data_IF_787022950451
#
_entry.id   IF_787022950451
#
_cell.length_a   1.000
_cell.length_b   1.000
_cell.length_c   1.000
_cell.angle_alpha   90.00
_cell.angle_beta   90.00
_cell.angle_gamma   90.00
#
_symmetry.space_group_name_H-M   'P 1'
#
loop_
_entity.id
_entity.type
_entity.pdbx_description
1 polymer ?
#
# COMPACT_ATOMS: atom_id res chain seq x y z
N UNK A 1 21.15 82.57 -25.62
CA UNK A 1 20.44 81.51 -25.59
C UNK A 1 21.08 80.22 -25.15
N UNK A 2 20.08 79.34 -25.09
CA UNK A 2 20.67 78.14 -23.65
C UNK A 2 21.10 77.16 -24.30
N UNK A 3 20.88 76.02 -23.05
CA UNK A 3 21.15 74.59 -23.41
C UNK A 3 22.76 74.15 -22.97
N UNK A 4 22.99 73.20 -22.46
CA UNK A 4 22.25 72.35 -21.54
C UNK A 4 22.20 71.45 -20.65
N UNK A 5 21.67 71.11 -20.24
CA UNK A 5 21.14 70.28 -18.73
C UNK A 5 21.55 68.72 -18.88
N UNK A 6 22.65 67.68 -17.82
CA UNK A 6 22.44 66.48 -17.53
C UNK A 6 22.95 66.58 -15.93
N UNK A 7 22.06 66.23 -15.22
CA UNK A 7 21.91 65.61 -13.88
C UNK A 7 22.89 64.26 -13.72
N UNK A 8 24.21 63.72 -13.13
CA UNK A 8 23.90 62.23 -13.60
C UNK A 8 23.53 61.66 -12.56
N UNK A 9 23.17 60.32 -12.59
CA UNK A 9 22.54 59.15 -11.72
C UNK A 9 22.03 59.32 -10.58
N UNK A 10 20.83 59.18 -10.90
CA UNK A 10 19.59 58.59 -10.02
C UNK A 10 19.92 56.98 -9.68
N UNK A 11 20.34 56.65 -8.46
CA UNK A 11 20.64 55.60 -7.95
C UNK A 11 19.23 54.86 -7.68
N UNK A 12 19.09 53.28 -8.25
CA UNK A 12 18.34 52.79 -8.17
C UNK A 12 17.74 52.19 -6.22
N UNK A 13 16.62 51.93 -6.59
CA UNK A 13 15.84 51.61 -5.41
C UNK A 13 14.31 51.06 -6.18
N UNK A 14 14.78 49.88 -6.64
CA UNK A 14 13.45 48.95 -6.97
C UNK A 14 12.76 47.96 -5.65
N UNK A 15 12.09 48.68 -4.89
CA UNK A 15 11.58 47.81 -3.95
C UNK A 15 10.28 46.98 -4.59
N UNK A 16 11.19 46.01 -4.85
CA UNK A 16 10.02 44.87 -5.76
C UNK A 16 9.59 44.05 -4.43
N UNK A 17 8.74 44.40 -3.53
CA UNK A 17 7.47 43.97 -2.62
C UNK A 17 6.96 42.34 -3.21
N UNK A 18 8.05 41.38 -3.07
CA UNK A 18 7.85 39.84 -3.19
C UNK A 18 6.60 39.14 -2.45
N UNK A 19 5.51 39.23 -2.86
CA UNK A 19 4.20 38.46 -2.11
C UNK A 19 5.08 36.99 -1.83
N UNK A 20 5.67 36.67 -0.43
CA UNK A 20 5.66 35.45 -0.47
C UNK A 20 4.52 35.12 0.78
N UNK A 21 3.39 34.24 -0.44
CA UNK A 21 2.71 33.90 0.04
C UNK A 21 2.83 32.16 0.22
N UNK A 22 2.64 31.62 1.34
CA UNK A 22 2.80 30.30 2.05
C UNK A 22 1.79 29.32 0.99
N UNK A 23 2.58 28.95 0.20
CA UNK A 23 1.83 27.75 -0.78
C UNK A 23 1.70 26.72 0.33
N UNK A 24 0.19 26.27 1.14
CA UNK A 24 0.10 25.32 2.39
C UNK A 24 -0.27 24.11 0.99
N UNK A 25 1.13 23.15 0.52
CA UNK A 25 0.59 22.10 -0.03
C UNK A 25 0.23 21.18 1.01
N UNK A 26 -1.36 20.85 0.64
CA UNK A 26 -2.18 20.23 1.15
C UNK A 26 -1.60 18.75 0.30
N UNK A 27 -0.86 17.66 1.43
CA UNK A 27 -0.37 16.20 1.27
C UNK A 27 -1.87 15.62 1.21
N UNK A 28 -2.42 15.08 -0.11
CA UNK A 28 -3.11 14.32 -0.03
C UNK A 28 -2.42 12.87 0.51
N UNK A 29 -3.46 12.12 1.26
CA UNK A 29 -3.30 10.95 2.28
C UNK A 29 -3.66 10.21 1.36
N UNK A 30 -2.52 10.00 0.37
CA UNK A 30 -2.55 9.05 -0.49
C UNK A 30 -2.01 7.20 0.31
N UNK A 31 -3.03 6.90 -0.17
CA UNK A 31 -2.99 4.98 0.38
C UNK A 31 -2.08 4.65 1.25
N UNK A 32 -1.78 4.39 2.10
CA UNK A 32 -0.53 3.68 2.79
C UNK A 32 0.00 2.07 1.77
N UNK A 33 1.21 2.15 1.30
CA UNK A 33 1.61 0.98 1.09
C UNK A 33 1.90 -0.22 2.11
N UNK A 34 1.35 -1.36 2.17
CA UNK A 34 0.86 -2.35 3.01
C UNK A 34 1.58 -3.89 1.64
N UNK A 35 2.90 -4.63 2.69
CA UNK A 35 3.03 -5.47 2.07
C UNK A 35 3.02 -6.33 2.62
N UNK A 36 3.04 -7.80 2.47
CA UNK A 36 2.61 -9.09 3.54
C UNK A 36 1.77 -10.28 3.15
N UNK A 37 1.76 -11.35 3.85
CA UNK A 37 0.93 -12.09 3.15
C UNK A 37 -0.63 -12.18 3.29
N UNK A 38 -1.24 -12.34 2.27
CA UNK A 38 -2.74 -12.07 1.70
C UNK A 38 -3.50 -13.44 1.75
N UNK A 39 -4.12 -13.67 2.89
CA UNK A 39 -4.86 -15.03 3.27
C UNK A 39 -6.20 -14.91 2.75
N UNK A 40 -6.74 -15.87 2.35
CA UNK A 40 -8.29 -15.94 1.82
C UNK A 40 -8.50 -17.68 1.92
N UNK A 41 -8.99 -17.94 2.82
CA UNK A 41 -9.06 -19.30 3.42
C UNK A 41 -10.28 -19.41 3.24
N UNK A 42 -11.44 -18.97 3.20
CA UNK A 42 -12.78 -18.96 2.43
C UNK A 42 -13.72 -18.38 1.72
N UNK A 43 -14.68 -18.28 0.89
CA UNK A 43 -15.43 -17.28 0.22
C UNK A 43 -15.68 -15.70 1.32
N UNK A 44 -15.19 -15.09 0.32
CA UNK A 44 -15.50 -13.69 1.27
C UNK A 44 -14.72 -13.20 2.26
N UNK A 45 -13.31 -13.88 2.82
CA UNK A 45 -12.86 -13.96 3.31
C UNK A 45 -11.70 -13.77 3.43
N UNK A 46 -10.84 -12.56 4.05
CA UNK A 46 -9.55 -11.85 3.75
C UNK A 46 -8.67 -11.20 4.38
N UNK A 47 -7.64 -11.23 4.81
CA UNK A 47 -6.66 -11.01 5.49
C UNK A 47 -5.25 -10.45 4.76
N UNK A 48 -5.06 -8.95 5.29
CA UNK A 48 -2.79 -9.21 4.78
C UNK A 48 -2.83 -8.71 5.84
N UNK A 49 -1.29 -9.70 6.18
CA UNK A 49 -0.74 -9.78 7.63
C UNK A 49 0.34 -9.18 7.17
N UNK A 50 0.82 -8.00 7.66
CA UNK A 50 1.83 -6.96 7.28
C UNK A 50 3.00 -7.11 8.57
N UNK A 51 4.19 -6.32 8.43
CA UNK A 51 4.73 -5.92 9.61
C UNK A 51 4.42 -5.78 11.02
N UNK A 52 3.24 -4.84 10.72
CA UNK A 52 2.66 -4.01 11.83
C UNK A 52 1.59 -5.10 12.69
N UNK A 53 0.59 -5.47 11.80
CA UNK A 53 -0.78 -5.79 12.70
C UNK A 53 -1.21 -6.88 11.29
N UNK A 54 -2.43 -7.31 11.76
CA UNK A 54 -3.73 -8.60 10.82
C UNK A 54 -4.03 -7.57 10.29
N UNK A 55 -4.00 -7.16 8.82
CA UNK A 55 -5.70 -6.22 8.17
C UNK A 55 -6.71 -7.13 7.73
N UNK A 56 -8.19 -6.85 8.42
CA UNK A 56 -9.07 -7.33 7.60
C UNK A 56 -9.42 -6.69 6.51
N UNK A 57 -9.20 -7.83 5.20
CA UNK A 57 -9.67 -7.29 3.74
C UNK A 57 -11.09 -7.60 3.76
N UNK A 58 -11.88 -8.91 4.29
CA UNK A 58 -13.15 -9.02 4.12
C UNK A 58 -13.57 -10.41 5.43
N UNK A 59 -14.87 -10.04 5.73
CA UNK A 59 -15.46 -11.36 6.44
C UNK A 59 -16.66 -11.36 6.01
N UNK A 60 -17.34 -12.67 5.76
CA UNK A 60 -18.10 -13.02 5.17
C UNK A 60 -19.70 -12.41 5.75
N UNK A 61 -20.74 -11.47 5.30
CA UNK A 61 -21.72 -10.98 5.68
C UNK A 61 -21.79 -9.88 7.12
N UNK A 62 -19.87 -9.61 6.11
CA UNK A 62 -19.79 -7.90 7.74
C UNK A 62 -18.57 -7.31 6.21
N UNK A 63 -17.93 -6.77 6.93
CA UNK A 63 -16.91 -5.48 6.30
C UNK A 63 -16.70 -6.45 5.19
N UNK A 64 -16.12 -5.68 4.13
CA UNK A 64 -15.54 -5.76 2.77
C UNK A 64 -15.05 -4.42 2.03
N UNK A 65 -13.34 -4.84 1.77
CA UNK A 65 -12.44 -3.43 1.54
C UNK A 65 -13.71 -3.38 -0.14
N UNK A 66 -13.31 -2.16 -0.55
CA UNK A 66 -13.72 -1.40 -1.54
C UNK A 66 -12.71 -1.85 -3.08
N UNK A 67 -12.70 -2.18 -4.32
CA UNK A 67 -11.55 -1.94 -4.82
C UNK A 67 -11.21 -3.63 -5.18
N UNK A 68 -10.13 -3.99 -5.57
CA UNK A 68 -9.87 -5.52 -6.50
C UNK A 68 -8.69 -5.82 -5.39
N UNK A 69 -9.20 -6.92 -5.07
CA UNK A 69 -8.32 -8.04 -4.66
C UNK A 69 -6.68 -8.31 -5.43
N UNK A 70 -5.51 -8.49 -4.64
CA UNK A 70 -4.81 -9.07 -5.54
C UNK A 70 -4.78 -10.07 -6.22
N UNK A 71 -4.85 -9.91 -8.02
CA UNK A 71 -4.75 -11.35 -8.42
C UNK A 71 -3.14 -11.97 -8.29
N UNK A 72 -3.19 -13.40 -8.04
CA UNK A 72 -1.68 -14.16 -8.34
C UNK A 72 -1.90 -15.34 -9.45
N UNK A 73 -0.53 -15.11 -10.15
CA UNK A 73 -0.26 -16.77 -10.59
C UNK A 73 -0.12 -17.99 -9.88
N UNK A 74 -0.36 -18.83 -10.33
CA UNK A 74 -0.15 -20.31 -9.83
C UNK A 74 1.10 -20.83 -8.98
N UNK A 75 1.80 -20.28 -9.74
CA UNK A 75 3.30 -20.32 -8.64
C UNK A 75 3.31 -19.77 -7.93
N UNK A 76 2.21 -18.22 -7.56
CA UNK A 76 3.04 -17.20 -6.25
C UNK A 76 1.31 -17.50 -5.60
N UNK A 77 0.45 -18.79 -5.80
CA UNK A 77 -0.93 -19.04 -4.67
C UNK A 77 -0.16 -20.10 -4.27
N UNK A 78 -0.22 -20.37 -3.07
CA UNK A 78 -0.29 -21.77 -2.01
C UNK A 78 -1.96 -22.16 -1.73
N UNK A 79 -2.38 -23.03 -2.40
CA UNK A 79 -3.61 -23.50 -1.92
C UNK A 79 -3.56 -24.46 -0.93
N UNK A 80 -4.27 -24.43 -0.18
CA UNK A 80 -4.65 -24.57 0.93
C UNK A 80 -6.11 -25.72 1.65
N UNK A 81 -6.57 -26.58 0.39
CA UNK A 81 -7.23 -27.33 0.03
C UNK A 81 -8.19 -27.38 -1.24
N UNK A 82 -9.18 -28.30 -1.19
CA UNK A 82 -10.42 -28.30 -2.19
C UNK A 82 -10.38 -26.98 -2.68
N UNK A 83 -10.34 -26.84 -3.79
CA UNK A 83 -11.05 -25.49 -4.81
C UNK A 83 -9.90 -24.28 -4.93
N UNK A 84 -10.28 -22.32 -5.08
CA UNK A 84 -9.28 -21.60 -5.25
C UNK A 84 -8.65 -20.60 -3.99
N UNK A 85 -9.20 -21.20 -2.66
CA UNK A 85 -8.51 -21.03 -1.77
C UNK A 85 -7.41 -21.17 -1.14
N UNK A 86 -6.61 -19.90 -0.65
CA UNK A 86 -5.06 -20.07 -0.35
C UNK A 86 -4.38 -18.89 0.27
N UNK A 87 -3.67 -18.84 0.16
CA UNK A 87 -2.48 -17.64 0.27
C UNK A 87 -1.45 -17.19 -0.86
N UNK A 88 -0.99 -15.92 -0.36
CA UNK A 88 0.30 -15.98 -1.34
C UNK A 88 0.78 -13.92 -0.89
N UNK A 89 1.94 -14.10 -1.00
CA UNK A 89 2.81 -12.51 -1.17
C UNK A 89 2.01 -11.46 -1.85
N UNK A 90 1.65 -10.41 -1.31
CA UNK A 90 1.05 -8.93 -2.09
C UNK A 90 1.66 -7.97 -1.34
N UNK A 91 1.32 -6.62 -2.38
CA UNK A 91 1.39 -5.77 -1.93
C UNK A 91 0.24 -4.49 -2.40
N UNK A 92 -0.55 -4.41 -1.58
CA UNK A 92 -1.55 -2.99 -1.45
C UNK A 92 -1.18 -1.65 -1.08
N UNK A 93 -1.87 -0.71 -2.16
CA UNK A 93 -1.80 0.76 -1.69
C UNK A 93 -3.39 0.61 -1.16
N UNK A 94 -3.52 1.01 0.23
CA UNK A 94 -5.05 1.20 0.82
C UNK A 94 -5.10 2.27 1.90
N UNK A 95 -6.63 2.56 2.37
CA UNK A 95 -6.80 3.42 3.25
C UNK A 95 -7.48 2.16 4.57
N UNK A 96 -7.03 2.54 5.72
CA UNK A 96 -7.28 1.75 6.75
C UNK A 96 -8.84 2.39 8.01
N UNK A 97 -8.98 1.95 8.41
CA UNK A 97 -9.85 2.54 9.79
C UNK A 97 -8.72 2.29 11.11
N UNK A 98 -9.93 2.31 12.48
CA UNK A 98 -9.31 2.26 13.72
C UNK A 98 -9.68 0.65 14.06
N UNK A 99 -10.44 -0.08 13.50
CA UNK A 99 -10.55 -1.48 13.83
C UNK A 99 -9.54 -2.54 12.79
N UNK A 100 -8.29 -1.61 12.78
CA UNK A 100 -7.44 -2.51 11.63
C UNK A 100 -7.99 -3.10 9.95
N UNK A 101 -9.10 -2.55 9.53
CA UNK A 101 -9.69 -3.05 8.33
C UNK A 101 -9.27 -1.95 7.60
N UNK A 102 -9.05 -2.80 6.25
CA UNK A 102 -8.62 -2.21 4.82
C UNK A 102 -10.23 -1.98 4.32
N UNK A 103 -10.51 0.03 4.27
CA UNK A 103 -11.46 0.54 3.93
C UNK A 103 -11.24 0.17 2.63
N UNK A 104 -10.54 0.54 1.64
CA UNK A 104 -10.40 1.12 0.04
C UNK A 104 -8.78 0.54 -0.52
N UNK A 105 -9.10 -0.47 -1.22
CA UNK A 105 -8.23 -1.03 -2.25
C UNK A 105 -8.03 0.44 -3.41
N UNK A 106 -6.65 1.03 -3.52
CA UNK A 106 -6.27 1.84 -4.57
C UNK A 106 -5.57 1.29 -5.67
N UNK A 107 -4.70 -0.61 -5.01
CA UNK A 107 -4.00 -1.24 -5.76
C UNK A 107 -3.87 -2.04 -5.20
N UNK A 108 -3.91 -3.16 -5.77
CA UNK A 108 -2.85 -4.34 -5.23
C UNK A 108 -2.04 -5.36 -6.25
N UNK A 109 -1.15 -5.91 -6.10
CA UNK A 109 -0.85 -6.44 -7.18
C UNK A 109 0.02 -7.91 -6.06
N UNK A 110 0.54 -8.80 -6.78
CA UNK A 110 1.41 -9.91 -6.17
C UNK A 110 2.32 -10.08 -5.97
N UNK A 111 3.14 -10.69 -5.41
CA UNK A 111 4.56 -10.56 -5.34
C UNK A 111 5.10 -12.26 -5.29
N UNK A 112 6.16 -12.57 -5.75
CA UNK A 112 6.79 -14.28 -5.71
C UNK A 112 6.71 -14.53 -3.77
N UNK A 113 6.49 -15.65 -3.71
CA UNK A 113 6.53 -16.06 -2.43
C UNK A 113 7.44 -15.73 -1.66
N UNK A 114 8.48 -15.75 -2.51
CA UNK A 114 9.75 -15.55 -1.47
C UNK A 114 10.11 -14.09 -0.91
N UNK A 115 9.62 -13.23 -1.88
CA UNK A 115 9.43 -12.02 -1.26
C UNK A 115 9.14 -11.88 0.74
N UNK A 116 7.72 -12.82 0.75
CA UNK A 116 7.07 -12.95 2.06
C UNK A 116 8.38 -13.75 2.75
N UNK A 117 8.70 -15.02 2.22
CA UNK A 117 9.53 -16.05 3.12
C UNK A 117 10.34 -15.64 3.28
N UNK A 118 11.42 -14.68 2.75
CA UNK A 118 13.12 -14.30 3.20
C UNK A 118 12.77 -12.40 3.87
N UNK A 119 11.49 -11.89 3.84
CA UNK A 119 11.25 -11.02 5.07
C UNK A 119 11.14 -11.42 6.48
N UNK A 120 12.39 -10.99 7.06
CA UNK A 120 12.51 -11.16 8.31
C UNK A 120 11.48 -10.86 9.24
N UNK A 121 10.58 -9.88 9.20
CA UNK A 121 9.12 -9.61 9.82
C UNK A 121 8.17 -10.82 9.37
N UNK A 122 8.28 -11.33 8.73
CA UNK A 122 6.97 -11.91 7.87
C UNK A 122 7.34 -13.54 7.80
N UNK A 123 8.32 -13.70 7.83
CA UNK A 123 8.90 -15.27 7.44
C UNK A 123 8.51 -15.72 8.22
N UNK A 124 8.28 -15.97 9.65
CA UNK A 124 7.43 -16.37 10.60
C UNK A 124 5.81 -16.57 10.47
N UNK A 125 5.53 -15.69 10.08
CA UNK A 125 3.63 -15.29 9.72
C UNK A 125 3.45 -15.98 8.51
N UNK A 126 4.13 -17.18 8.17
CA UNK A 126 3.38 -17.75 6.66
C UNK A 126 2.06 -18.78 7.31
N UNK A 127 0.53 -18.43 6.38
CA UNK A 127 -0.34 -19.18 6.94
C UNK A 127 0.20 -20.87 7.31
N UNK A 128 -0.05 -20.91 7.99
CA UNK A 128 -0.07 -22.63 8.74
C UNK A 128 -1.61 -23.02 8.21
N UNK A 129 -1.92 -23.89 7.08
CA UNK A 129 -2.97 -24.55 6.52
C UNK A 129 -2.79 -26.13 7.68
N UNK A 130 -3.75 -26.65 7.97
CA UNK A 130 -3.35 -28.01 8.70
C UNK A 130 -3.53 -29.25 7.21
N UNK A 131 -3.74 -28.63 6.01
CA UNK A 131 -3.91 -29.55 5.44
C UNK A 131 -2.54 -29.79 4.20
N UNK A 132 -2.31 -28.48 4.60
CA UNK A 132 -0.78 -28.45 3.59
C UNK A 132 0.49 -29.02 4.41
N UNK A 133 0.59 -28.67 5.75
CA UNK A 133 1.23 -29.41 6.57
C UNK A 133 1.12 -31.13 6.99
N UNK A 134 0.35 -31.57 6.26
CA UNK A 134 -0.42 -33.07 6.44
C UNK A 134 0.51 -33.61 4.72
N UNK A 135 0.73 -33.11 4.32
CA UNK A 135 1.32 -33.70 2.73
C UNK A 135 3.06 -33.94 3.15
N UNK A 136 3.27 -35.11 3.20
CA UNK A 136 4.49 -35.60 3.52
C UNK A 136 5.30 -35.06 1.91
N UNK A 137 6.62 -34.41 2.24
CA UNK A 137 7.84 -34.03 1.07
C UNK A 137 7.82 -35.10 0.34
N UNK A 138 7.36 -35.34 -0.49
CA UNK A 138 7.74 -36.08 -2.13
C UNK A 138 7.16 -37.08 -2.20
N UNK A 139 5.81 -36.80 -3.29
CA UNK A 139 5.06 -38.02 -3.91
C UNK A 139 5.06 -37.32 -5.93
#
# INVERSE_FOLDING_TARGET
>A
MPQLQQPGLIAAFVLAMACLSPWAAVAATLGTQRCGWFDNPTPANASLTDRDTDWTVGVQGGHQAQGDWPRFADRDWVRTGHGSHGYGCACMKVSTDDKEQIVQIFSARSRPLSACRQDPALKAKEPVTPLAAARPAGS
#
